data_IF_636998825000
#
_entry.id   IF_636998825000
#
_cell.length_a   1.000
_cell.length_b   1.000
_cell.length_c   1.000
_cell.angle_alpha   90.00
_cell.angle_beta   90.00
_cell.angle_gamma   90.00
#
_symmetry.space_group_name_H-M   'P 1'
#
loop_
_entity.id
_entity.type
_entity.pdbx_description
1 polymer ?
#
# COMPACT_ATOMS: atom_id res chain seq x y z
N UNK A 1 -32.94 43.45 55.87
CA UNK A 1 -32.04 43.57 57.07
C UNK A 1 -30.67 43.41 55.92
N UNK A 2 -29.83 44.64 56.55
CA UNK A 2 -28.39 45.12 56.36
C UNK A 2 -27.67 43.72 56.56
N UNK A 3 -26.10 44.05 55.94
CA UNK A 3 -24.83 43.71 56.37
C UNK A 3 -24.01 43.30 55.05
N UNK A 4 -23.26 44.23 54.90
CA UNK A 4 -22.09 45.26 54.76
C UNK A 4 -20.74 44.49 54.69
N UNK A 5 -19.85 44.12 54.47
CA UNK A 5 -18.14 44.94 54.64
C UNK A 5 -17.76 43.46 54.39
N UNK A 6 -16.50 43.36 53.53
CA UNK A 6 -15.40 42.65 53.48
C UNK A 6 -14.19 42.94 51.82
N UNK A 7 -14.04 44.25 51.93
CA UNK A 7 -12.71 44.00 51.03
C UNK A 7 -11.83 44.08 51.19
N UNK A 8 -10.83 43.34 50.02
CA UNK A 8 -9.44 42.78 50.36
C UNK A 8 -8.88 43.48 48.84
N UNK A 9 -8.59 44.51 48.79
CA UNK A 9 -7.42 44.61 48.18
C UNK A 9 -5.95 44.45 47.36
N UNK A 10 -5.20 43.72 46.96
CA UNK A 10 -4.52 43.90 46.15
C UNK A 10 -4.20 44.08 45.15
N UNK A 11 -3.21 45.06 44.87
CA UNK A 11 -2.87 45.92 43.91
C UNK A 11 -1.03 45.10 43.32
N UNK A 12 -1.05 44.38 42.41
CA UNK A 12 0.58 44.74 42.18
C UNK A 12 0.39 44.55 40.24
N UNK A 13 0.49 45.68 39.71
CA UNK A 13 1.42 45.42 38.01
C UNK A 13 1.29 44.38 37.97
N UNK A 14 0.97 44.07 36.07
CA UNK A 14 1.61 44.14 35.25
C UNK A 14 1.07 45.02 33.75
N UNK A 15 2.75 45.53 33.02
CA UNK A 15 2.66 46.42 32.03
C UNK A 15 1.93 45.97 30.82
N UNK A 16 1.36 47.17 30.24
CA UNK A 16 0.99 47.07 28.64
C UNK A 16 1.60 46.23 27.47
N UNK A 17 0.03 46.01 26.50
CA UNK A 17 0.34 46.68 25.59
C UNK A 17 -1.05 46.46 24.73
N UNK A 18 -1.20 47.61 23.99
CA UNK A 18 -2.43 47.20 23.27
C UNK A 18 -2.29 46.14 22.21
N UNK A 19 -3.75 45.64 21.94
CA UNK A 19 -3.57 44.70 20.60
C UNK A 19 -4.02 45.51 19.52
N UNK A 20 -2.51 45.03 18.46
CA UNK A 20 -2.69 45.67 17.40
C UNK A 20 -3.82 44.52 16.73
N UNK A 21 -4.72 44.73 15.74
CA UNK A 21 -5.51 44.12 15.13
C UNK A 21 -4.69 43.76 13.84
N UNK A 22 -3.76 42.45 13.84
CA UNK A 22 -3.57 42.33 12.13
C UNK A 22 -4.19 40.80 11.85
N UNK A 23 -5.08 41.13 10.87
CA UNK A 23 -6.35 40.00 10.63
C UNK A 23 -5.23 39.61 10.49
N UNK A 24 -5.50 37.34 10.23
CA UNK A 24 -5.08 36.71 9.17
C UNK A 24 -5.32 36.67 7.89
N UNK A 25 -4.20 36.42 7.16
CA UNK A 25 -4.66 36.37 5.50
C UNK A 25 -5.45 35.10 5.68
N UNK A 26 -6.15 34.85 4.76
CA UNK A 26 -6.94 33.78 4.82
C UNK A 26 -6.57 32.97 3.70
N UNK A 27 -5.27 33.17 2.82
CA UNK A 27 -4.96 32.39 1.79
C UNK A 27 -3.40 31.98 2.14
N UNK A 28 -3.22 32.20 3.43
CA UNK A 28 -1.62 31.93 4.00
C UNK A 28 -1.55 30.16 4.21
N UNK A 29 -2.11 29.12 3.52
CA UNK A 29 -2.27 27.76 3.67
C UNK A 29 -1.00 27.38 3.82
N UNK A 30 -0.84 26.87 5.55
CA UNK A 30 0.75 26.09 5.61
C UNK A 30 0.83 25.36 4.31
N UNK A 31 2.07 25.48 3.49
CA UNK A 31 2.77 24.51 2.58
C UNK A 31 2.54 23.29 3.50
N UNK A 32 2.23 22.08 3.06
CA UNK A 32 2.31 20.80 3.71
C UNK A 32 3.19 20.60 3.11
N UNK A 33 4.43 20.02 3.40
CA UNK A 33 5.92 19.51 3.10
C UNK A 33 5.52 18.12 2.47
N UNK A 34 4.96 18.01 1.10
CA UNK A 34 4.53 16.58 0.39
C UNK A 34 5.65 16.03 1.08
N UNK A 35 5.18 14.90 1.98
CA UNK A 35 6.40 13.96 2.14
C UNK A 35 6.34 12.97 0.70
N UNK A 36 7.77 13.22 0.19
CA UNK A 36 7.62 12.75 -1.40
C UNK A 36 7.19 11.11 -1.03
N UNK A 37 5.84 10.83 -1.81
CA UNK A 37 5.90 9.36 -1.61
C UNK A 37 7.43 7.94 -1.52
N UNK A 38 7.52 7.43 -0.93
CA UNK A 38 8.55 6.92 -1.20
C UNK A 38 9.00 6.08 -2.27
N UNK A 39 10.20 6.77 -2.90
CA UNK A 39 10.60 6.50 -4.41
C UNK A 39 11.88 5.34 -4.24
N UNK A 40 11.64 4.01 -4.53
CA UNK A 40 12.86 3.40 -4.56
C UNK A 40 14.15 4.24 -5.60
N UNK A 41 15.03 4.27 -4.89
CA UNK A 41 16.05 5.27 -5.64
C UNK A 41 16.99 4.19 -6.55
N UNK A 42 17.52 3.94 -7.97
CA UNK A 42 18.30 2.77 -8.22
C UNK A 42 19.19 2.79 -7.50
N UNK A 43 20.35 3.59 -6.92
CA UNK A 43 21.08 3.50 -6.40
C UNK A 43 21.46 2.61 -5.63
N UNK A 44 20.46 2.00 -4.55
CA UNK A 44 20.60 0.69 -4.20
C UNK A 44 20.60 -0.76 -4.96
N UNK A 45 21.51 -1.59 -5.60
CA UNK A 45 20.90 -2.79 -5.92
C UNK A 45 21.96 -4.07 -4.92
N UNK A 46 21.29 -4.81 -4.62
CA UNK A 46 19.90 -4.85 -4.67
C UNK A 46 18.69 -4.15 -4.75
N UNK A 47 17.65 -4.27 -6.08
CA UNK A 47 16.66 -3.15 -5.88
C UNK A 47 15.54 -3.45 -4.06
N UNK A 48 15.64 -2.32 -3.43
CA UNK A 48 14.95 -2.34 -2.09
C UNK A 48 13.98 -2.03 -2.48
N UNK A 49 12.95 -1.88 -1.24
CA UNK A 49 11.17 -1.28 -1.15
C UNK A 49 11.12 -1.38 0.69
N UNK A 50 10.37 0.14 0.66
CA UNK A 50 10.26 0.55 2.12
C UNK A 50 9.04 0.69 2.02
N UNK A 51 8.24 0.48 0.98
CA UNK A 51 6.65 0.56 1.07
C UNK A 51 6.54 0.02 -0.31
N UNK A 52 5.14 -0.27 -0.22
CA UNK A 52 4.28 -1.00 -0.85
C UNK A 52 2.97 -0.59 -1.32
N UNK A 53 2.58 -0.86 -2.43
CA UNK A 53 1.14 -0.89 -2.74
C UNK A 53 0.09 -2.17 -2.48
N UNK A 54 -0.66 -2.56 -1.95
CA UNK A 54 -1.32 -4.07 -1.72
C UNK A 54 -2.64 -4.00 -2.73
N UNK A 55 -2.61 -5.10 -3.22
CA UNK A 55 -4.38 -5.53 -3.61
C UNK A 55 -4.29 -6.98 -3.06
N UNK A 56 -5.98 -7.35 -3.20
CA UNK A 56 -6.45 -8.81 -2.95
C UNK A 56 -7.78 -9.00 -3.77
N UNK A 57 -7.02 -10.20 -4.28
CA UNK A 57 -8.42 -10.65 -5.26
C UNK A 57 -8.92 -11.90 -4.34
N UNK A 58 -10.14 -12.91 -5.04
CA UNK A 58 -10.68 -13.61 -4.29
C UNK A 58 -11.32 -14.38 -5.37
N UNK A 59 -10.80 -15.83 -5.83
CA UNK A 59 -11.31 -16.53 -7.04
C UNK A 59 -12.14 -17.91 -7.00
N UNK A 60 -13.12 -18.29 -7.00
CA UNK A 60 -13.59 -19.72 -6.68
C UNK A 60 -13.99 -19.97 -5.28
N UNK A 61 -14.17 -18.90 -4.80
CA UNK A 61 -15.16 -19.18 -3.24
C UNK A 61 -16.73 -18.74 -3.12
N UNK A 62 -17.31 -18.98 -1.88
CA UNK A 62 -18.18 -18.75 -2.00
C UNK A 62 -18.24 -17.57 -1.22
N UNK A 63 -17.15 -17.34 -0.24
CA UNK A 63 -17.39 -16.14 0.39
C UNK A 63 -16.05 -15.53 0.94
N UNK A 64 -15.37 -14.07 0.43
CA UNK A 64 -13.81 -14.08 0.88
C UNK A 64 -14.27 -12.39 1.22
N UNK A 65 -13.13 -12.56 2.88
CA UNK A 65 -12.61 -10.95 3.29
C UNK A 65 -11.11 -11.59 3.26
N UNK A 66 -10.62 -10.29 3.13
CA UNK A 66 -9.25 -10.15 3.12
C UNK A 66 -9.32 -8.68 3.82
N UNK A 67 -8.28 -9.11 5.19
CA UNK A 67 -8.07 -7.48 6.07
C UNK A 67 -6.56 -7.37 6.23
N UNK A 68 -6.17 -6.20 5.33
CA UNK A 68 -4.90 -5.93 5.99
C UNK A 68 -4.96 -4.81 5.92
N UNK A 69 -3.90 -4.15 7.06
CA UNK A 69 -3.74 -2.87 7.88
C UNK A 69 -5.18 -1.79 7.77
N UNK A 70 -6.06 -2.68 8.33
CA UNK A 70 -7.69 -2.35 8.96
C UNK A 70 -8.48 -2.18 7.37
N UNK A 71 -8.18 -2.24 6.29
CA UNK A 71 -8.35 -1.89 5.11
C UNK A 71 -9.20 -3.58 4.29
N UNK A 72 -10.12 -3.34 4.30
CA UNK A 72 -11.01 -5.21 3.80
C UNK A 72 -10.93 -5.00 2.42
N UNK A 73 -11.20 -6.09 2.00
CA UNK A 73 -10.80 -6.35 0.53
C UNK A 73 -11.91 -7.89 0.49
N UNK A 74 -12.04 -7.86 -0.88
CA UNK A 74 -12.92 -9.28 -0.95
C UNK A 74 -14.47 -9.10 -1.20
N UNK A 75 -15.18 -9.46 -0.97
CA UNK A 75 -16.82 -9.81 -0.91
C UNK A 75 -17.22 -11.14 -0.18
N UNK A 76 -18.41 -10.95 0.43
CA UNK A 76 -19.32 -12.04 0.77
C UNK A 76 -20.00 -12.93 0.01
N UNK A 77 -19.82 -12.54 -1.04
CA UNK A 77 -20.71 -12.81 -2.16
C UNK A 77 -19.68 -14.16 -3.42
N UNK A 78 -20.15 -14.87 -3.68
CA UNK A 78 -19.35 -16.15 -4.88
C UNK A 78 -18.65 -15.40 -5.54
N UNK A 79 -17.29 -15.52 -5.63
CA UNK A 79 -16.71 -15.14 -6.25
C UNK A 79 -16.23 -16.02 -7.69
N UNK A 80 -16.16 -15.56 -8.89
CA UNK A 80 -15.54 -16.53 -10.04
C UNK A 80 -14.39 -16.87 -10.38
N UNK A 81 -14.28 -17.64 -11.59
CA UNK A 81 -12.98 -18.78 -10.97
C UNK A 81 -12.28 -17.90 -12.15
N UNK A 82 -11.19 -17.78 -12.52
CA UNK A 82 -10.02 -16.95 -13.38
C UNK A 82 -10.27 -17.15 -14.69
N UNK A 83 -10.57 -18.19 -14.97
CA UNK A 83 -10.73 -18.08 -16.37
C UNK A 83 -12.18 -17.63 -16.91
N UNK A 84 -13.31 -17.49 -15.92
CA UNK A 84 -14.45 -16.80 -16.19
C UNK A 84 -14.51 -15.74 -17.22
N UNK A 85 -13.12 -14.56 -16.62
CA UNK A 85 -12.55 -13.40 -16.65
C UNK A 85 -12.03 -12.96 -18.44
N UNK A 86 -11.96 -14.77 -19.23
CA UNK A 86 -11.24 -14.24 -20.39
C UNK A 86 -9.93 -13.79 -20.72
N UNK A 87 -9.25 -13.74 -19.55
CA UNK A 87 -8.24 -12.78 -19.68
C UNK A 87 -6.69 -13.51 -18.43
N UNK A 88 -5.29 -13.63 -18.79
CA UNK A 88 -4.65 -13.92 -18.07
C UNK A 88 -4.26 -13.52 -16.94
N UNK A 89 -4.14 -14.12 -16.06
CA UNK A 89 -3.88 -13.52 -14.45
C UNK A 89 -3.64 -12.31 -14.30
N UNK A 90 -2.11 -12.28 -15.05
CA UNK A 90 -0.92 -11.10 -14.60
C UNK A 90 -1.77 -9.51 -15.14
N UNK A 91 -3.48 -9.98 -15.75
CA UNK A 91 -4.16 -8.46 -16.13
C UNK A 91 -5.41 -8.15 -15.34
N UNK A 92 -5.15 -9.62 -14.77
CA UNK A 92 -6.75 -8.98 -13.89
C UNK A 92 -5.70 -8.47 -12.12
N UNK A 93 -5.14 -8.69 -12.00
CA UNK A 93 -4.09 -8.35 -10.71
C UNK A 93 -3.47 -7.08 -10.93
N UNK A 94 -3.67 -6.17 -10.05
CA UNK A 94 -3.20 -4.96 -9.71
C UNK A 94 -3.89 -4.50 -7.76
N UNK A 95 -2.63 -3.73 -7.53
CA UNK A 95 -2.74 -2.82 -6.25
C UNK A 95 -3.76 -1.48 -6.38
N UNK A 96 -4.68 -1.41 -5.17
CA UNK A 96 -4.76 -0.17 -5.24
C UNK A 96 -4.68 0.40 -3.90
N UNK A 97 -4.63 0.24 -3.17
CA UNK A 97 -3.92 -0.04 -1.68
C UNK A 97 -2.85 0.97 -1.60
N UNK A 98 -2.58 2.33 -1.72
CA UNK A 98 -1.30 2.47 -2.14
C UNK A 98 -0.39 2.91 -0.49
N UNK A 99 1.34 3.19 -1.13
CA UNK A 99 1.89 3.69 0.05
C UNK A 99 2.13 3.26 1.01
N UNK A 100 1.67 1.73 1.68
CA UNK A 100 1.97 1.26 2.62
C UNK A 100 3.26 1.28 2.89
N UNK A 101 3.51 1.58 4.16
CA UNK A 101 5.20 1.99 4.41
C UNK A 101 5.34 0.78 5.32
N UNK A 102 6.57 0.38 5.17
CA UNK A 102 6.94 -0.98 6.32
C UNK A 102 6.22 -2.29 5.73
N UNK A 103 5.94 -3.20 7.07
CA UNK A 103 5.13 -4.08 7.14
C UNK A 103 3.64 -4.33 8.18
N UNK A 104 2.54 -3.61 8.15
CA UNK A 104 1.34 -3.53 8.70
C UNK A 104 1.68 -5.09 9.50
N UNK A 105 0.82 -5.48 10.55
CA UNK A 105 0.32 -6.88 10.87
C UNK A 105 -0.11 -7.52 9.64
N UNK A 106 0.34 -9.16 9.94
CA UNK A 106 -0.47 -10.35 8.89
C UNK A 106 -1.87 -9.12 8.39
N UNK A 107 -2.12 -9.85 7.08
CA UNK A 107 -3.61 -9.94 6.51
C UNK A 107 -4.07 -11.00 6.90
N UNK A 108 -5.58 -10.64 7.57
CA UNK A 108 -6.64 -12.01 8.34
C UNK A 108 -7.02 -12.13 6.84
N UNK A 109 -7.03 -13.50 6.35
CA UNK A 109 -8.02 -14.11 5.53
C UNK A 109 -8.89 -15.08 6.08
N UNK A 110 -10.35 -14.66 5.54
CA UNK A 110 -11.59 -15.52 6.12
C UNK A 110 -12.17 -15.87 5.03
N UNK A 111 -12.36 -17.27 4.36
CA UNK A 111 -13.23 -17.66 3.10
C UNK A 111 -13.70 -18.86 3.29
N UNK A 112 -15.09 -18.93 2.24
CA UNK A 112 -15.37 -20.61 2.13
C UNK A 112 -15.06 -20.94 0.61
N UNK A 113 -14.22 -21.96 0.27
CA UNK A 113 -13.95 -22.33 -0.42
C UNK A 113 -14.93 -22.76 -1.94
N UNK A 114 -15.00 -23.82 -2.48
CA UNK A 114 -15.84 -23.79 -3.35
C UNK A 114 -16.54 -24.78 -3.05
N UNK A 115 -16.35 -25.91 -2.18
CA UNK A 115 -16.85 -27.06 -1.65
C UNK A 115 -17.62 -26.26 -0.35
N UNK A 116 -17.31 -24.89 -0.12
CA UNK A 116 -18.39 -24.49 1.49
C UNK A 116 -17.32 -24.72 2.86
N UNK A 117 -16.22 -25.32 2.45
CA UNK A 117 -15.42 -25.70 3.93
C UNK A 117 -14.64 -24.39 4.36
N UNK A 118 -15.14 -23.51 5.53
CA UNK A 118 -14.61 -22.52 6.04
C UNK A 118 -13.20 -22.54 6.42
N UNK A 119 -12.63 -21.66 5.87
CA UNK A 119 -10.62 -21.15 6.28
C UNK A 119 -10.80 -19.95 6.79
N UNK A 120 -9.86 -20.21 7.99
CA UNK A 120 -8.89 -18.89 8.12
C UNK A 120 -7.78 -19.08 8.70
N UNK A 121 -7.17 -18.01 7.86
CA UNK A 121 -5.54 -18.23 8.22
C UNK A 121 -4.75 -16.72 8.33
N UNK A 122 -3.60 -16.27 8.81
CA UNK A 122 -3.03 -15.46 8.72
C UNK A 122 -1.56 -15.18 7.79
N UNK A 123 -1.80 -14.29 7.05
CA UNK A 123 -0.31 -14.04 6.21
C UNK A 123 0.48 -13.21 6.61
N UNK A 124 1.61 -13.01 6.61
CA UNK A 124 2.55 -12.58 7.12
C UNK A 124 3.75 -11.96 5.93
N UNK A 125 3.03 -10.65 5.57
CA UNK A 125 3.78 -10.09 4.70
C UNK A 125 5.28 -9.71 4.84
N UNK A 126 5.54 -9.77 6.48
CA UNK A 126 6.76 -9.07 6.81
C UNK A 126 7.96 -10.05 6.71
N UNK A 127 7.42 -11.48 6.94
CA UNK A 127 8.23 -12.53 6.99
C UNK A 127 8.47 -13.40 5.30
N UNK A 128 7.31 -12.72 4.60
CA UNK A 128 7.55 -12.92 2.97
C UNK A 128 8.60 -12.62 2.34
N UNK A 129 8.39 -11.23 2.92
CA UNK A 129 9.56 -10.26 2.26
C UNK A 129 10.29 -9.44 3.06
N UNK A 130 10.94 -10.85 4.46
CA UNK A 130 12.45 -10.19 5.13
C UNK A 130 13.06 -9.96 4.93
N UNK A 131 13.87 -9.78 3.53
CA UNK A 131 14.61 -9.49 2.80
C UNK A 131 14.91 -8.13 2.02
N UNK A 132 13.69 -8.25 2.35
CA UNK A 132 13.08 -6.41 2.02
C UNK A 132 13.38 -5.78 0.33
N UNK A 133 13.40 -7.29 -0.63
CA UNK A 133 14.05 -7.29 -2.29
C UNK A 133 12.54 -6.86 -3.15
N UNK A 134 13.45 -6.31 -3.62
CA UNK A 134 11.59 -6.23 -5.15
C UNK A 134 12.08 -7.74 -5.65
N UNK A 135 11.12 -8.13 -6.04
CA UNK A 135 10.67 -9.31 -7.30
C UNK A 135 11.53 -9.07 -8.88
N UNK A 136 12.33 -9.32 -8.96
CA UNK A 136 12.19 -9.41 -10.71
C UNK A 136 13.49 -10.26 -11.40
N UNK A 137 13.46 -9.85 -12.84
CA UNK A 137 13.85 -10.87 -13.67
C UNK A 137 15.00 -10.35 -14.74
N UNK A 138 15.21 -9.08 -14.47
CA UNK A 138 16.04 -8.28 -15.08
C UNK A 138 17.60 -8.00 -14.36
N UNK A 139 18.92 -8.36 -15.12
CA UNK A 139 19.93 -8.33 -14.31
C UNK A 139 20.30 -6.55 -14.46
N UNK A 140 21.55 -6.48 -13.82
CA UNK A 140 21.51 -5.08 -13.09
C UNK A 140 22.21 -3.92 -14.27
N UNK A 141 22.74 -4.37 -15.43
CA UNK A 141 23.11 -3.74 -16.64
C UNK A 141 21.91 -3.01 -17.28
N UNK A 142 20.26 -4.21 -17.72
CA UNK A 142 19.12 -3.76 -18.31
C UNK A 142 18.15 -2.92 -17.92
N UNK A 143 18.69 -2.19 -16.39
CA UNK A 143 17.71 -1.28 -16.24
C UNK A 143 18.09 0.07 -16.01
N UNK A 144 17.23 1.32 -16.26
CA UNK A 144 17.86 2.09 -16.48
C UNK A 144 18.28 2.92 -15.15
N UNK A 145 19.41 3.64 -15.32
CA UNK A 145 19.42 4.38 -14.31
C UNK A 145 19.17 5.90 -14.34
N UNK A 146 18.20 6.36 -15.41
CA UNK A 146 17.59 7.86 -15.25
C UNK A 146 16.38 7.88 -14.49
N UNK A 147 15.29 6.74 -13.96
CA UNK A 147 14.19 6.35 -13.84
C UNK A 147 14.17 6.17 -12.74
N UNK A 148 13.26 6.73 -11.40
CA UNK A 148 12.56 6.31 -10.13
C UNK A 148 12.07 5.12 -10.11
N UNK A 149 11.94 3.99 -9.69
CA UNK A 149 11.36 2.69 -9.50
C UNK A 149 10.19 3.19 -8.53
N UNK A 150 9.12 3.00 -9.07
CA UNK A 150 7.77 2.63 -8.63
C UNK A 150 7.66 1.77 -7.07
N UNK A 151 6.78 2.09 -6.55
CA UNK A 151 6.45 1.26 -4.85
C UNK A 151 5.98 -0.22 -5.94
N UNK A 152 6.83 -1.63 -5.27
CA UNK A 152 6.39 -2.34 -5.80
C UNK A 152 4.80 -2.94 -5.58
N UNK A 153 3.57 -3.46 -5.99
CA UNK A 153 2.54 -4.14 -5.62
C UNK A 153 2.33 -5.32 -5.39
N UNK A 154 2.22 -5.67 -4.23
CA UNK A 154 2.03 -6.78 -3.47
C UNK A 154 0.57 -7.05 -3.47
N UNK A 155 0.31 -8.75 -3.88
CA UNK A 155 -1.21 -8.76 -4.35
C UNK A 155 -1.12 -10.34 -3.72
N UNK A 156 -2.32 -10.39 -2.96
CA UNK A 156 -2.81 -11.57 -2.36
C UNK A 156 -4.33 -12.43 -2.92
N UNK A 157 -3.75 -12.99 -3.54
CA UNK A 157 -4.99 -14.28 -4.02
C UNK A 157 -5.45 -15.16 -3.31
N UNK A 158 -6.49 -14.77 -2.84
CA UNK A 158 -7.12 -16.73 -2.52
C UNK A 158 -7.97 -17.38 -3.90
N UNK A 159 -7.61 -18.33 -3.89
CA UNK A 159 -8.11 -19.20 -5.30
C UNK A 159 -8.68 -20.49 -4.77
N UNK A 160 -9.76 -20.68 -4.28
CA UNK A 160 -10.84 -21.83 -3.88
C UNK A 160 -9.79 -22.09 -2.14
N UNK A 161 -9.27 -23.19 -2.53
CA UNK A 161 -8.46 -23.35 -1.06
C UNK A 161 -6.60 -22.70 -1.30
N UNK A 162 -6.35 -22.44 -2.06
CA UNK A 162 -4.96 -21.94 -2.29
C UNK A 162 -4.64 -20.30 -1.79
N UNK A 163 -4.10 -19.68 -1.47
CA UNK A 163 -3.49 -18.48 -0.91
C UNK A 163 -2.38 -18.37 -1.60
N UNK A 164 -2.06 -17.32 -2.47
CA UNK A 164 -0.79 -17.39 -3.40
C UNK A 164 -0.31 -15.07 -2.94
N UNK A 165 0.75 -15.12 -2.90
CA UNK A 165 0.92 -13.90 -2.90
C UNK A 165 1.84 -13.35 -3.94
N UNK A 166 1.65 -12.61 -4.68
CA UNK A 166 2.76 -12.30 -5.89
C UNK A 166 3.12 -10.36 -5.43
N UNK A 167 4.68 -10.49 -6.19
CA UNK A 167 5.03 -9.31 -6.36
C UNK A 167 4.71 -8.41 -8.06
N UNK A 168 4.86 -7.57 -8.05
CA UNK A 168 5.31 -6.82 -9.44
C UNK A 168 5.67 -5.30 -9.12
N UNK A 169 6.21 -5.42 -10.33
CA UNK A 169 7.18 -3.56 -9.87
C UNK A 169 7.37 -3.37 -11.39
N UNK A 170 7.21 -2.06 -11.35
CA UNK A 170 7.22 -1.56 -12.72
C UNK A 170 8.87 -0.83 -12.86
N UNK A 171 9.86 -1.58 -13.60
CA UNK A 171 11.34 -1.22 -13.89
C UNK A 171 11.54 -1.21 -14.66
N UNK A 172 12.01 0.70 -15.43
CA UNK A 172 12.32 0.81 -16.63
C UNK A 172 13.69 -0.03 -17.38
N UNK A 173 13.56 -0.22 -18.65
CA UNK A 173 15.15 -1.24 -18.93
C UNK A 173 15.41 -0.19 -20.21
N UNK A 174 16.54 -0.06 -20.18
CA UNK A 174 17.88 0.48 -21.16
C UNK A 174 16.76 0.12 -22.82
N UNK A 175 16.75 -1.11 -22.86
CA UNK A 175 16.32 -1.68 -24.10
C UNK A 175 14.34 -1.89 -24.36
N UNK A 176 14.14 -1.92 -25.31
CA UNK A 176 12.40 -1.90 -25.49
C UNK A 176 12.38 -3.23 -25.26
N UNK A 177 11.21 -3.93 -24.64
CA UNK A 177 10.98 -5.20 -24.38
C UNK A 177 10.34 -5.70 -25.26
N UNK A 178 9.35 -4.37 -26.40
CA UNK A 178 8.55 -4.71 -28.21
C UNK A 178 9.37 -4.05 -28.96
N UNK A 179 10.43 -4.48 -29.43
CA UNK A 179 10.47 -3.92 -31.03
C UNK A 179 9.99 -2.84 -31.83
N UNK A 180 10.06 -1.40 -32.40
CA UNK A 180 9.10 -0.45 -32.44
C UNK A 180 8.01 -0.36 -31.79
N UNK A 181 7.97 -0.43 -30.46
CA UNK A 181 6.58 0.13 -29.32
C UNK A 181 7.81 0.94 -28.52
N UNK A 182 7.73 2.24 -28.64
CA UNK A 182 8.37 3.11 -27.55
C UNK A 182 8.10 3.15 -26.23
N UNK A 183 6.88 2.56 -25.75
CA UNK A 183 6.37 2.35 -24.68
C UNK A 183 6.98 0.77 -24.25
N UNK A 184 7.57 0.39 -24.53
CA UNK A 184 7.93 -1.28 -24.67
C UNK A 184 8.96 -1.30 -23.37
N UNK A 185 9.81 0.08 -22.88
CA UNK A 185 11.14 0.38 -22.28
C UNK A 185 10.60 -0.21 -20.76
N UNK A 186 10.60 -0.84 -20.52
CA UNK A 186 10.17 -1.19 -18.83
C UNK A 186 9.73 -2.75 -18.59
N UNK A 187 9.81 -3.76 -17.48
CA UNK A 187 9.17 -5.00 -17.39
C UNK A 187 8.23 -4.43 -15.93
N UNK A 188 7.33 -5.39 -15.72
CA UNK A 188 5.93 -5.35 -14.57
C UNK A 188 5.27 -6.54 -14.78
N UNK A 189 6.30 -7.55 -14.36
CA UNK A 189 6.05 -9.54 -14.16
C UNK A 189 5.24 -9.36 -12.98
N UNK A 190 4.07 -9.92 -13.28
CA UNK A 190 3.88 -10.71 -12.39
C UNK A 190 4.52 -11.70 -11.22
N UNK A 191 5.22 -12.16 -10.63
CA UNK A 191 5.93 -12.77 -9.76
C UNK A 191 5.29 -13.46 -8.54
N UNK A 192 5.46 -14.72 -8.35
CA UNK A 192 4.47 -15.62 -7.43
C UNK A 192 5.63 -15.72 -6.27
N UNK A 193 5.58 -15.28 -4.90
CA UNK A 193 6.35 -15.18 -4.07
C UNK A 193 6.23 -16.16 -2.92
N UNK A 194 5.17 -16.44 -2.82
CA UNK A 194 4.11 -18.02 -1.67
C UNK A 194 3.01 -18.55 -2.61
N UNK A 195 3.26 -19.62 -1.83
CA UNK A 195 1.95 -20.34 -2.45
C UNK A 195 1.22 -21.50 -0.91
N UNK A 196 0.06 -21.55 -0.94
CA UNK A 196 0.10 -22.71 0.63
C UNK A 196 -1.59 -23.08 0.06
N UNK A 197 -2.11 -24.36 -0.01
CA UNK A 197 -2.91 -24.70 0.47
C UNK A 197 -4.25 -25.15 1.59
N UNK A 198 -4.80 -25.46 1.25
CA UNK A 198 -5.32 -25.60 3.14
C UNK A 198 -6.60 -26.79 2.64
#
# INVERSE_FOLDING_TARGET
MHFATGVLLIASTGCTSAMNHTQPNPDAAPHATTESSPKATLWEWPLKFTAHNFGAYCFNTQSCTILYKGFPHGSDTPSPSVESYGRPLEKLLSAGYLAIRNFPPPAIVTWRSRDGAPHRTEVDMAEIFKDGLIRHHLRREEISETTSISLPDIILEVNDRTINVYMRAMIFTKALQKPGNPHSNFRNDLIKVYSQTY
#
